data_IF_541520329897
#
_entry.id   IF_541520329897
#
_cell.length_a   1.000
_cell.length_b   1.000
_cell.length_c   1.000
_cell.angle_alpha   90.00
_cell.angle_beta   90.00
_cell.angle_gamma   90.00
#
_symmetry.space_group_name_H-M   'P 1'
#
loop_
_entity.id
_entity.type
_entity.pdbx_description
1 polymer ?
#
# COMPACT_ATOMS: atom_id res chain seq x y z
N UNK A 1 20.03 -82.13 -192.31
CA UNK A 1 19.22 -81.04 -191.78
C UNK A 1 20.00 -79.61 -191.90
N UNK A 2 19.07 -78.66 -192.38
CA UNK A 2 20.05 -77.54 -192.64
C UNK A 2 20.40 -76.43 -190.87
N UNK A 3 21.71 -76.23 -191.01
CA UNK A 3 21.98 -75.78 -189.87
C UNK A 3 21.30 -75.12 -189.43
N UNK A 4 20.20 -74.21 -189.84
CA UNK A 4 19.39 -73.35 -189.14
C UNK A 4 18.39 -74.13 -187.90
N UNK A 5 18.02 -74.93 -187.93
CA UNK A 5 17.20 -76.01 -187.17
C UNK A 5 18.06 -76.56 -185.63
N UNK A 6 19.22 -76.48 -185.85
CA UNK A 6 20.29 -77.12 -184.62
C UNK A 6 20.21 -75.87 -184.17
N UNK A 7 20.39 -74.39 -184.72
CA UNK A 7 20.70 -73.32 -183.61
C UNK A 7 19.23 -72.91 -182.84
N UNK A 8 18.45 -73.19 -183.56
CA UNK A 8 16.86 -72.87 -182.87
C UNK A 8 16.47 -74.17 -181.86
N UNK A 9 17.18 -75.15 -181.94
CA UNK A 9 17.61 -76.15 -180.29
C UNK A 9 18.01 -75.74 -179.10
N UNK A 10 19.29 -74.82 -179.99
CA UNK A 10 20.68 -74.95 -179.13
C UNK A 10 19.92 -73.28 -178.37
N UNK A 11 19.20 -72.42 -178.51
CA UNK A 11 18.41 -70.96 -178.19
C UNK A 11 18.12 -71.63 -176.42
N UNK A 12 18.40 -70.73 -175.70
CA UNK A 12 18.17 -70.97 -174.25
C UNK A 12 16.56 -70.27 -174.01
N UNK A 13 15.51 -70.83 -173.20
CA UNK A 13 14.14 -71.28 -173.11
C UNK A 13 13.37 -69.59 -173.28
N UNK A 14 14.39 -68.84 -172.52
CA UNK A 14 13.74 -67.50 -172.68
C UNK A 14 14.33 -66.60 -173.74
N UNK A 15 15.25 -67.02 -174.38
CA UNK A 15 15.39 -66.41 -176.03
C UNK A 15 15.12 -67.17 -177.23
N UNK A 16 14.34 -68.99 -176.99
CA UNK A 16 13.82 -69.40 -177.87
C UNK A 16 12.31 -68.52 -177.94
N UNK A 17 12.00 -68.16 -176.79
CA UNK A 17 10.23 -67.87 -176.62
C UNK A 17 10.39 -66.37 -177.23
N UNK A 18 11.47 -65.58 -177.40
CA UNK A 18 11.31 -63.94 -177.51
C UNK A 18 11.18 -64.18 -178.68
N UNK A 19 12.66 -64.79 -179.46
CA UNK A 19 12.56 -65.47 -181.08
C UNK A 19 11.24 -65.92 -181.66
N UNK A 20 10.90 -66.92 -180.88
CA UNK A 20 9.00 -67.83 -181.84
C UNK A 20 7.92 -66.37 -181.57
N UNK A 21 7.99 -65.19 -180.69
CA UNK A 21 7.03 -64.52 -180.67
C UNK A 21 7.09 -63.58 -182.05
N UNK A 22 8.66 -63.10 -181.69
CA UNK A 22 9.19 -61.96 -182.95
C UNK A 22 8.65 -62.70 -184.46
N UNK A 23 8.78 -63.56 -184.43
CA UNK A 23 8.82 -64.47 -185.97
C UNK A 23 7.42 -64.23 -185.86
N UNK A 24 6.15 -64.73 -185.17
CA UNK A 24 5.20 -64.75 -185.50
C UNK A 24 4.21 -63.58 -185.02
N UNK A 25 4.64 -62.90 -184.61
CA UNK A 25 4.18 -61.28 -185.43
C UNK A 25 4.09 -61.08 -186.19
N UNK A 26 5.76 -60.85 -186.74
CA UNK A 26 6.51 -60.36 -188.00
C UNK A 26 5.07 -61.07 -189.04
N UNK A 27 5.21 -62.09 -188.98
CA UNK A 27 4.34 -63.32 -190.30
C UNK A 27 2.62 -62.40 -189.79
N UNK A 28 2.08 -62.50 -189.08
CA UNK A 28 1.06 -62.45 -188.75
C UNK A 28 0.79 -60.73 -189.05
N UNK A 29 1.51 -59.70 -189.01
CA UNK A 29 1.79 -58.59 -189.60
C UNK A 29 1.76 -58.59 -191.47
N UNK A 30 2.82 -59.39 -191.61
CA UNK A 30 2.36 -59.65 -192.80
C UNK A 30 1.31 -60.21 -194.06
N UNK A 31 0.07 -61.05 -192.94
CA UNK A 31 -0.44 -61.46 -193.75
C UNK A 31 -1.76 -60.54 -194.06
N UNK A 32 -1.89 -59.86 -193.11
CA UNK A 32 -2.78 -58.52 -192.75
C UNK A 32 -3.00 -57.72 -194.02
N UNK A 33 -1.39 -57.37 -194.02
CA UNK A 33 -0.76 -56.32 -195.21
C UNK A 33 -0.98 -57.22 -196.30
N UNK A 34 -1.48 -58.42 -197.15
CA UNK A 34 -1.67 -59.37 -197.94
C UNK A 34 -3.24 -59.33 -198.18
N UNK A 35 -3.76 -59.08 -197.48
CA UNK A 35 -5.27 -59.30 -197.08
C UNK A 35 -5.42 -60.77 -196.92
N UNK A 36 -4.60 -61.54 -196.45
CA UNK A 36 -5.15 -63.31 -196.40
C UNK A 36 -4.52 -63.56 -194.84
N UNK A 37 -6.19 -64.40 -194.37
CA UNK A 37 -6.18 -64.48 -192.95
C UNK A 37 -4.84 -65.62 -192.66
N UNK A 38 -4.12 -65.01 -191.36
CA UNK A 38 -3.25 -65.90 -191.02
C UNK A 38 -3.74 -66.94 -190.43
N UNK A 39 -2.70 -67.78 -190.53
CA UNK A 39 -3.05 -69.25 -189.90
C UNK A 39 -3.11 -69.17 -188.49
N UNK A 40 -4.23 -69.63 -187.89
CA UNK A 40 -4.32 -70.01 -186.39
C UNK A 40 -3.42 -70.19 -185.68
N UNK A 41 -2.25 -70.72 -186.05
CA UNK A 41 -1.23 -71.32 -184.85
C UNK A 41 -0.03 -70.02 -184.85
N UNK A 42 0.09 -69.18 -185.78
CA UNK A 42 0.79 -68.04 -185.96
C UNK A 42 -0.08 -66.92 -184.71
N UNK A 43 -0.96 -66.76 -185.04
CA UNK A 43 -1.89 -65.91 -183.97
C UNK A 43 -1.79 -66.48 -182.52
N UNK A 44 -1.54 -67.52 -182.36
CA UNK A 44 -2.02 -68.09 -180.91
C UNK A 44 -0.38 -67.79 -180.49
N UNK A 45 0.91 -67.99 -181.34
CA UNK A 45 1.88 -68.21 -180.92
C UNK A 45 2.48 -66.20 -180.51
N UNK A 46 1.94 -65.24 -181.33
CA UNK A 46 1.99 -64.11 -181.22
C UNK A 46 1.39 -63.26 -179.98
N UNK A 47 -0.09 -63.80 -179.68
CA UNK A 47 -0.86 -63.48 -178.23
C UNK A 47 -0.10 -64.08 -177.65
N UNK A 48 0.43 -65.05 -177.01
CA UNK A 48 1.16 -65.66 -175.85
C UNK A 48 2.05 -64.52 -175.04
N UNK A 49 2.10 -64.66 -173.85
CA UNK A 49 3.31 -64.07 -172.96
C UNK A 49 4.42 -64.73 -173.15
N UNK A 50 5.67 -64.40 -173.16
CA UNK A 50 6.70 -65.20 -172.93
C UNK A 50 7.31 -65.99 -172.06
N UNK A 51 7.10 -65.69 -170.61
CA UNK A 51 6.92 -66.63 -170.13
C UNK A 51 5.98 -68.25 -169.95
N UNK A 52 4.79 -67.63 -170.99
CA UNK A 52 3.97 -68.47 -171.24
C UNK A 52 4.43 -69.39 -172.36
N UNK A 53 5.17 -68.91 -173.56
CA UNK A 53 5.76 -69.50 -174.54
C UNK A 53 7.10 -70.96 -173.56
N UNK A 54 7.31 -70.52 -172.87
CA UNK A 54 8.65 -70.72 -171.90
C UNK A 54 7.82 -72.02 -171.63
N UNK A 55 6.76 -71.65 -170.50
CA UNK A 55 6.04 -72.89 -169.73
C UNK A 55 5.69 -74.01 -170.84
N UNK A 56 5.23 -73.51 -172.54
CA UNK A 56 4.62 -74.26 -173.40
C UNK A 56 5.62 -75.29 -173.91
N UNK A 57 6.80 -74.63 -174.33
CA UNK A 57 7.69 -75.24 -174.70
C UNK A 57 8.19 -76.67 -173.45
N UNK A 58 8.46 -75.94 -172.20
CA UNK A 58 8.76 -76.61 -170.80
C UNK A 58 7.89 -77.93 -170.80
N UNK A 59 6.35 -77.93 -171.42
CA UNK A 59 5.07 -78.91 -171.25
C UNK A 59 5.00 -79.43 -172.99
N UNK A 60 5.67 -79.03 -173.75
CA UNK A 60 5.28 -79.65 -175.16
C UNK A 60 6.83 -79.62 -175.96
N UNK A 61 7.71 -79.42 -175.23
CA UNK A 61 8.94 -79.44 -176.01
C UNK A 61 9.59 -80.57 -176.13
N UNK A 62 10.65 -80.90 -177.24
CA UNK A 62 11.51 -82.18 -177.01
C UNK A 62 11.88 -82.31 -175.53
N UNK A 63 12.27 -84.01 -175.09
CA UNK A 63 12.08 -84.46 -173.70
C UNK A 63 13.84 -83.82 -173.09
N UNK A 64 13.42 -83.58 -172.07
CA UNK A 64 14.92 -83.09 -171.02
C UNK A 64 15.70 -84.23 -171.68
N UNK A 65 17.07 -84.04 -172.22
CA UNK A 65 17.96 -84.38 -171.96
C UNK A 65 18.11 -85.79 -170.75
N UNK A 66 18.06 -86.98 -171.26
CA UNK A 66 17.91 -87.98 -170.04
C UNK A 66 19.59 -87.66 -169.53
N UNK A 67 19.38 -87.31 -168.27
CA UNK A 67 20.56 -87.13 -167.45
C UNK A 67 21.15 -88.70 -167.36
N UNK A 68 22.28 -88.47 -167.45
CA UNK A 68 22.76 -89.94 -167.48
C UNK A 68 23.17 -90.48 -165.60
N UNK A 69 22.88 -91.61 -165.41
CA UNK A 69 22.75 -92.20 -164.33
C UNK A 69 23.94 -91.51 -162.96
N UNK A 70 25.05 -90.85 -163.49
CA UNK A 70 26.13 -90.18 -162.46
C UNK A 70 25.35 -88.83 -162.19
N UNK A 71 24.63 -88.29 -163.44
CA UNK A 71 23.93 -87.02 -162.65
C UNK A 71 22.82 -87.25 -161.30
N UNK A 72 21.93 -87.85 -161.83
CA UNK A 72 20.83 -88.81 -160.70
C UNK A 72 21.57 -88.91 -159.24
N UNK A 73 22.62 -89.61 -159.31
CA UNK A 73 23.55 -89.82 -157.71
C UNK A 73 23.52 -88.73 -157.23
N UNK A 74 24.34 -87.69 -158.25
CA UNK A 74 24.53 -86.29 -157.48
C UNK A 74 23.33 -85.32 -157.07
N UNK A 75 22.23 -85.48 -157.69
CA UNK A 75 21.37 -84.63 -157.47
C UNK A 75 20.86 -85.05 -156.25
N UNK A 76 20.65 -86.69 -156.43
CA UNK A 76 20.08 -87.60 -155.07
C UNK A 76 21.05 -86.82 -153.44
N UNK A 77 22.36 -86.75 -154.12
CA UNK A 77 23.08 -86.76 -152.86
C UNK A 77 22.77 -85.24 -152.52
N UNK A 78 22.87 -84.34 -153.44
CA UNK A 78 22.53 -82.97 -153.20
C UNK A 78 21.41 -82.32 -152.16
N UNK A 79 20.14 -83.35 -152.41
CA UNK A 79 19.21 -83.30 -151.84
C UNK A 79 18.80 -83.92 -150.15
N UNK A 80 20.09 -85.23 -150.21
CA UNK A 80 20.33 -85.51 -148.85
C UNK A 80 20.96 -84.42 -148.06
N UNK A 81 21.83 -83.87 -148.53
CA UNK A 81 22.84 -82.59 -147.69
C UNK A 81 22.08 -81.73 -147.40
N UNK A 82 21.05 -81.26 -148.32
CA UNK A 82 19.53 -80.38 -148.12
C UNK A 82 18.99 -80.64 -146.82
N UNK A 83 18.61 -81.51 -147.23
CA UNK A 83 17.74 -82.64 -146.09
C UNK A 83 18.39 -82.41 -144.63
N UNK A 84 19.72 -83.08 -144.69
CA UNK A 84 20.60 -83.25 -143.47
C UNK A 84 20.58 -81.74 -143.18
N UNK A 85 21.04 -80.54 -143.74
CA UNK A 85 21.14 -79.44 -143.68
C UNK A 85 19.98 -78.78 -142.60
N UNK A 86 18.56 -78.94 -143.03
CA UNK A 86 17.69 -78.38 -142.71
C UNK A 86 17.11 -79.35 -141.55
N UNK A 87 17.25 -80.70 -140.92
CA UNK A 87 17.43 -81.74 -139.73
C UNK A 87 18.17 -81.10 -138.59
N UNK A 88 19.44 -80.58 -139.12
CA UNK A 88 20.29 -79.70 -138.18
C UNK A 88 19.56 -78.71 -137.82
N UNK A 89 19.47 -77.54 -139.05
CA UNK A 89 18.88 -76.12 -138.75
C UNK A 89 17.29 -76.31 -137.69
N UNK A 90 16.47 -77.28 -137.56
CA UNK A 90 15.10 -77.83 -137.01
C UNK A 90 15.59 -77.88 -135.60
N UNK A 91 16.72 -78.66 -135.83
CA UNK A 91 17.28 -79.03 -133.75
C UNK A 91 17.58 -78.21 -133.57
N UNK A 92 18.55 -77.02 -134.37
CA UNK A 92 19.51 -75.52 -133.62
C UNK A 92 18.00 -74.99 -133.10
N UNK A 93 17.07 -74.68 -134.22
CA UNK A 93 15.91 -73.65 -133.61
C UNK A 93 15.11 -74.55 -132.54
N UNK A 94 15.04 -75.63 -132.50
CA UNK A 94 14.49 -76.39 -131.41
C UNK A 94 15.41 -76.44 -130.03
N UNK A 95 16.87 -76.57 -129.72
CA UNK A 95 16.96 -76.10 -128.88
C UNK A 95 17.32 -74.41 -128.35
N UNK A 96 17.05 -73.79 -129.31
CA UNK A 96 17.10 -71.93 -129.31
C UNK A 96 15.54 -71.80 -128.69
N UNK A 97 14.56 -72.54 -128.71
CA UNK A 97 13.12 -72.10 -128.40
C UNK A 97 13.38 -73.34 -126.80
N UNK A 98 13.64 -73.95 -126.64
CA UNK A 98 13.96 -74.63 -125.43
C UNK A 98 14.90 -73.67 -124.68
N UNK A 99 15.98 -73.09 -125.05
CA UNK A 99 16.80 -72.71 -124.71
C UNK A 99 16.05 -70.86 -123.97
N UNK A 100 15.26 -70.38 -124.84
CA UNK A 100 14.56 -68.79 -125.05
C UNK A 100 13.01 -69.47 -123.78
N UNK A 101 12.81 -70.69 -123.90
CA UNK A 101 11.49 -71.17 -123.02
C UNK A 101 11.98 -71.24 -121.39
N UNK A 102 13.55 -71.73 -121.50
CA UNK A 102 14.19 -71.97 -119.96
C UNK A 102 14.38 -70.42 -118.99
N UNK A 103 15.03 -69.23 -120.04
CA UNK A 103 15.09 -67.89 -119.80
C UNK A 103 14.01 -67.62 -119.69
N UNK A 104 12.82 -67.35 -119.99
CA UNK A 104 11.28 -66.80 -120.31
C UNK A 104 10.94 -67.48 -118.49
N UNK A 105 11.01 -68.74 -118.27
CA UNK A 105 10.88 -69.29 -116.80
C UNK A 105 11.40 -68.58 -115.69
N UNK A 106 13.33 -68.44 -116.07
CA UNK A 106 13.96 -68.39 -115.09
C UNK A 106 13.74 -66.66 -114.56
N UNK A 107 13.17 -65.65 -115.63
CA UNK A 107 12.60 -64.85 -115.92
C UNK A 107 11.73 -64.59 -114.99
N UNK A 108 10.35 -65.05 -115.40
CA UNK A 108 9.09 -65.15 -114.50
C UNK A 108 9.14 -65.91 -113.00
N UNK A 109 10.20 -66.97 -112.75
CA UNK A 109 10.53 -67.05 -111.39
C UNK A 109 11.48 -66.03 -110.54
N UNK A 110 11.96 -65.13 -110.67
CA UNK A 110 12.93 -64.23 -110.63
C UNK A 110 11.56 -63.11 -110.15
N UNK A 111 10.77 -62.36 -110.84
CA UNK A 111 9.88 -61.52 -110.96
C UNK A 111 8.73 -62.04 -110.10
N UNK A 112 8.70 -63.32 -109.89
CA UNK A 112 7.48 -63.72 -108.48
C UNK A 112 8.26 -63.61 -107.70
N UNK A 113 9.88 -63.65 -107.46
CA UNK A 113 10.50 -63.49 -105.94
C UNK A 113 10.51 -62.52 -105.72
N UNK A 114 11.08 -61.50 -106.46
CA UNK A 114 10.86 -59.90 -106.66
C UNK A 114 9.61 -58.60 -105.95
N UNK A 115 8.58 -59.33 -106.80
CA UNK A 115 7.64 -59.20 -106.13
C UNK A 115 6.85 -59.80 -105.13
N UNK A 116 7.12 -60.86 -104.37
CA UNK A 116 7.41 -61.80 -103.17
C UNK A 116 8.11 -60.67 -102.12
N UNK A 117 9.40 -60.66 -102.14
CA UNK A 117 9.80 -59.68 -101.65
C UNK A 117 9.85 -58.11 -101.56
N UNK A 118 8.87 -57.69 -102.29
CA UNK A 118 8.56 -56.51 -102.36
C UNK A 118 7.65 -56.34 -101.69
N UNK A 119 6.57 -56.97 -101.72
CA UNK A 119 5.17 -56.99 -100.59
C UNK A 119 5.43 -57.64 -99.15
N UNK A 120 6.67 -58.21 -99.18
CA UNK A 120 6.97 -58.49 -97.72
C UNK A 120 7.82 -57.40 -97.25
N UNK A 121 8.29 -56.80 -98.08
CA UNK A 121 8.93 -55.43 -97.59
C UNK A 121 7.63 -54.19 -97.43
N UNK A 122 6.70 -54.11 -98.19
CA UNK A 122 5.73 -53.59 -97.68
C UNK A 122 4.76 -53.86 -96.63
N UNK A 123 4.43 -54.71 -96.48
CA UNK A 123 4.05 -55.23 -95.33
C UNK A 123 4.92 -54.90 -94.08
N UNK A 124 6.28 -55.03 -94.01
CA UNK A 124 6.70 -54.78 -93.15
C UNK A 124 7.08 -52.83 -92.41
N UNK A 125 7.43 -52.28 -93.48
CA UNK A 125 6.95 -50.69 -93.41
C UNK A 125 5.71 -50.73 -93.26
N UNK A 126 4.56 -51.38 -93.53
CA UNK A 126 3.37 -51.09 -92.83
C UNK A 126 3.14 -51.10 -91.53
N UNK A 127 3.60 -52.06 -91.12
CA UNK A 127 3.64 -52.64 -89.49
C UNK A 127 4.82 -52.11 -88.84
N UNK A 128 5.83 -51.31 -89.27
CA UNK A 128 6.40 -50.09 -88.75
C UNK A 128 5.83 -48.92 -88.66
N UNK A 129 5.06 -48.11 -89.50
CA UNK A 129 4.14 -47.06 -89.72
C UNK A 129 3.23 -47.52 -88.68
N UNK A 130 2.54 -48.41 -88.95
CA UNK A 130 1.57 -48.83 -87.60
C UNK A 130 1.62 -48.49 -86.33
N UNK A 131 2.94 -49.27 -86.15
CA UNK A 131 3.26 -49.10 -84.66
C UNK A 131 4.05 -47.77 -83.96
N UNK A 132 5.04 -47.11 -85.16
CA UNK A 132 4.91 -46.15 -85.03
C UNK A 132 3.80 -44.64 -84.83
N UNK A 133 2.63 -45.38 -84.99
CA UNK A 133 1.16 -43.98 -85.14
C UNK A 133 0.45 -44.87 -83.84
N UNK A 134 0.99 -45.97 -83.27
CA UNK A 134 0.28 -46.17 -82.36
C UNK A 134 1.57 -45.94 -80.95
N UNK A 135 2.32 -45.82 -80.77
CA UNK A 135 3.68 -45.24 -80.28
C UNK A 135 3.57 -43.73 -80.15
N UNK A 136 3.06 -42.94 -81.07
CA UNK A 136 2.78 -41.28 -80.98
C UNK A 136 1.40 -41.04 -80.69
N UNK A 137 0.44 -42.01 -80.54
CA UNK A 137 -0.97 -41.77 -80.46
C UNK A 137 -0.93 -41.93 -78.75
N UNK A 138 -0.22 -43.37 -78.33
CA UNK A 138 -0.09 -43.25 -76.77
C UNK A 138 0.53 -42.54 -76.20
N UNK A 139 2.08 -41.95 -76.54
CA UNK A 139 2.41 -40.48 -76.17
C UNK A 139 1.77 -39.29 -76.05
N UNK A 140 0.93 -38.79 -77.08
CA UNK A 140 -0.38 -37.85 -77.32
C UNK A 140 -1.48 -38.10 -75.78
N UNK A 141 -1.47 -39.99 -75.73
CA UNK A 141 -2.34 -39.60 -75.02
C UNK A 141 -2.25 -39.53 -73.16
N UNK A 142 -0.63 -39.77 -73.36
CA UNK A 142 -0.38 -39.84 -71.91
C UNK A 142 -0.01 -38.06 -71.69
N UNK A 143 0.63 -37.35 -72.71
CA UNK A 143 0.94 -35.84 -72.72
C UNK A 143 -0.58 -35.20 -72.02
N UNK A 144 -1.20 -35.66 -72.83
CA UNK A 144 -3.19 -35.41 -72.24
C UNK A 144 -3.56 -35.40 -70.95
N UNK A 145 -3.10 -36.54 -70.07
CA UNK A 145 -3.58 -37.00 -68.84
C UNK A 145 -2.27 -35.62 -68.00
N UNK A 146 -1.38 -35.94 -68.37
CA UNK A 146 -0.12 -35.17 -67.76
C UNK A 146 -0.86 -33.74 -67.50
N UNK A 147 -1.35 -32.98 -68.89
CA UNK A 147 -1.99 -31.90 -68.87
C UNK A 147 -3.09 -31.28 -68.09
N UNK A 148 -3.98 -32.64 -67.87
CA UNK A 148 -4.92 -32.44 -67.39
C UNK A 148 -4.92 -32.66 -66.03
N UNK A 149 -3.80 -33.56 -65.65
CA UNK A 149 -3.59 -33.64 -63.95
C UNK A 149 -2.89 -32.20 -63.64
N UNK A 150 -2.11 -31.67 -64.04
CA UNK A 150 -1.31 -30.46 -64.01
C UNK A 150 -2.57 -29.41 -63.69
N UNK A 151 -3.25 -29.45 -64.65
CA UNK A 151 -4.55 -28.37 -64.73
C UNK A 151 -5.36 -28.31 -63.41
N UNK A 152 -5.48 -29.76 -62.87
CA UNK A 152 -6.52 -30.18 -61.96
C UNK A 152 -5.82 -29.54 -60.08
N UNK A 153 -4.45 -30.19 -60.72
CA UNK A 153 -3.46 -29.51 -59.16
C UNK A 153 -3.69 -28.07 -59.43
N UNK A 154 -3.36 -27.13 -60.26
CA UNK A 154 -3.33 -26.11 -60.62
C UNK A 154 -5.01 -25.49 -59.78
N UNK A 155 -6.07 -25.80 -60.48
CA UNK A 155 -7.07 -25.72 -59.73
C UNK A 155 -7.21 -25.49 -58.43
N UNK A 156 -6.90 -26.67 -57.76
CA UNK A 156 -6.40 -26.86 -56.35
C UNK A 156 -5.63 -26.11 -55.33
N UNK A 157 -4.93 -25.90 -56.06
CA UNK A 157 -3.78 -24.90 -55.65
C UNK A 157 -4.33 -23.48 -55.30
N UNK A 158 -5.09 -23.33 -56.84
CA UNK A 158 -5.79 -21.58 -57.08
C UNK A 158 -6.35 -21.87 -55.59
N UNK A 159 -7.51 -22.88 -55.44
CA UNK A 159 -8.82 -22.62 -54.21
C UNK A 159 -8.47 -23.06 -52.62
N UNK A 160 -6.99 -23.77 -53.02
CA UNK A 160 -6.40 -23.42 -51.48
C UNK A 160 -5.73 -22.43 -51.45
N UNK A 161 -5.07 -21.57 -52.07
CA UNK A 161 -4.32 -20.27 -52.00
C UNK A 161 -5.66 -19.48 -51.80
N UNK A 162 -7.17 -19.46 -51.93
CA UNK A 162 -7.86 -18.60 -52.32
C UNK A 162 -8.76 -18.83 -50.67
N UNK A 163 -8.98 -20.02 -50.14
CA UNK A 163 -9.35 -20.09 -49.12
C UNK A 163 -8.25 -19.46 -47.71
N UNK A 164 -6.97 -19.63 -47.95
CA UNK A 164 -5.71 -19.25 -47.03
C UNK A 164 -5.91 -17.58 -46.91
N UNK A 165 -6.52 -16.82 -48.38
CA UNK A 165 -6.64 -15.94 -48.14
C UNK A 165 -7.76 -15.32 -47.56
N UNK A 166 -9.14 -16.18 -48.19
CA UNK A 166 -9.91 -15.65 -46.85
C UNK A 166 -10.18 -15.61 -45.46
N UNK A 167 -8.96 -16.69 -45.08
CA UNK A 167 -8.81 -17.29 -43.89
C UNK A 167 -7.80 -15.95 -43.06
N UNK A 168 -6.91 -15.14 -43.63
CA UNK A 168 -6.08 -14.63 -43.40
C UNK A 168 -6.79 -13.04 -43.20
N UNK A 169 -7.22 -13.07 -44.28
CA UNK A 169 -8.56 -11.66 -44.32
C UNK A 169 -9.52 -11.60 -43.18
N UNK A 170 -9.86 -12.62 -42.73
CA UNK A 170 -10.97 -12.46 -41.63
C UNK A 170 -9.78 -12.46 -40.18
N UNK A 171 -8.72 -13.08 -39.76
CA UNK A 171 -8.33 -12.70 -39.01
C UNK A 171 -7.81 -11.41 -39.04
N UNK A 172 -7.19 -10.74 -39.97
CA UNK A 172 -6.99 -9.45 -40.29
C UNK A 172 -7.99 -8.65 -39.83
N UNK A 173 -9.56 -9.03 -40.08
CA UNK A 173 -10.32 -8.06 -39.65
C UNK A 173 -11.07 -8.25 -38.06
N UNK A 174 -10.24 -9.39 -37.75
CA UNK A 174 -11.06 -9.79 -35.99
C UNK A 174 -9.98 -9.20 -35.52
N UNK A 175 -8.55 -8.94 -35.76
CA UNK A 175 -7.33 -7.92 -35.16
C UNK A 175 -8.05 -7.04 -34.93
N UNK A 176 -8.52 -6.43 -36.41
CA UNK A 176 -8.59 -4.75 -36.33
C UNK A 176 -10.18 -4.61 -35.29
N UNK A 177 -10.99 -5.49 -35.34
CA UNK A 177 -12.39 -5.09 -34.48
C UNK A 177 -11.62 -5.13 -33.39
N UNK A 178 -10.45 -5.80 -32.73
CA UNK A 178 -10.12 -5.73 -31.35
C UNK A 178 -9.51 -4.71 -30.63
N UNK A 179 -8.67 -4.54 -31.79
CA UNK A 179 -7.92 -3.04 -31.36
C UNK A 179 -8.53 -1.97 -31.42
N UNK A 180 -9.78 -1.76 -32.31
CA UNK A 180 -10.88 -0.48 -31.88
C UNK A 180 -10.99 -0.73 -31.10
N UNK A 181 -11.99 -2.19 -30.47
CA UNK A 181 -12.72 -2.48 -28.94
C UNK A 181 -11.51 -1.75 -28.07
N UNK A 182 -10.27 -2.25 -27.95
CA UNK A 182 -9.31 -1.97 -26.48
C UNK A 182 -8.84 -0.91 -26.89
N UNK A 183 -9.24 0.17 -28.15
CA UNK A 183 -9.22 1.80 -28.00
C UNK A 183 -9.88 2.27 -27.39
N UNK A 184 -11.54 2.02 -27.70
CA UNK A 184 -12.51 2.26 -27.11
C UNK A 184 -12.75 2.39 -25.69
N UNK A 185 -12.31 0.41 -24.86
CA UNK A 185 -12.29 0.59 -23.76
C UNK A 185 -10.61 1.70 -22.77
N UNK A 186 -9.82 1.75 -23.74
CA UNK A 186 -9.25 2.73 -23.24
C UNK A 186 -9.47 4.54 -22.98
N UNK A 187 -10.29 4.33 -24.36
CA UNK A 187 -10.86 5.64 -24.20
C UNK A 187 -12.00 6.33 -23.16
N UNK A 188 -12.69 4.58 -22.40
CA UNK A 188 -13.69 4.60 -21.81
C UNK A 188 -12.72 4.75 -20.12
N UNK A 189 -11.67 4.11 -20.01
CA UNK A 189 -11.47 3.80 -18.83
C UNK A 189 -10.40 5.02 -18.40
N UNK A 190 -9.73 6.14 -19.42
CA UNK A 190 -9.48 7.37 -19.41
C UNK A 190 -10.47 8.81 -18.96
N UNK A 191 -11.79 8.31 -19.54
CA UNK A 191 -12.87 9.29 -19.58
C UNK A 191 -13.11 8.61 -17.95
N UNK A 192 -13.30 7.77 -17.30
CA UNK A 192 -13.93 7.18 -16.14
C UNK A 192 -12.66 7.66 -14.77
N UNK A 193 -11.40 7.69 -15.12
CA UNK A 193 -10.54 7.76 -14.33
C UNK A 193 -10.13 9.83 -14.15
N UNK A 194 -10.72 10.47 -15.88
CA UNK A 194 -10.32 11.79 -15.43
C UNK A 194 -11.47 12.27 -14.68
N UNK A 195 -12.86 11.75 -14.52
CA UNK A 195 -14.15 12.18 -14.08
C UNK A 195 -13.64 11.96 -12.29
N UNK A 196 -13.23 10.40 -11.94
CA UNK A 196 -12.53 10.22 -10.87
C UNK A 196 -11.69 11.40 -9.88
N UNK A 197 -10.42 11.65 -10.74
CA UNK A 197 -9.85 13.05 -10.39
C UNK A 197 -10.16 14.18 -10.29
N UNK A 198 -11.51 14.76 -11.29
CA UNK A 198 -11.83 15.71 -11.05
C UNK A 198 -12.82 15.76 -9.80
N UNK A 199 -13.22 14.66 -9.56
CA UNK A 199 -14.41 14.33 -8.08
C UNK A 199 -13.35 15.18 -7.02
N UNK A 200 -12.35 14.02 -6.81
CA UNK A 200 -11.08 14.18 -6.04
C UNK A 200 -10.72 15.54 -5.80
N UNK A 201 -10.30 15.98 -6.84
CA UNK A 201 -9.95 17.76 -6.61
C UNK A 201 -11.12 18.71 -6.29
N UNK A 202 -12.48 18.21 -6.70
CA UNK A 202 -13.34 19.16 -5.93
C UNK A 202 -13.60 18.50 -4.34
N UNK A 203 -13.70 17.55 -4.02
CA UNK A 203 -13.34 16.97 -2.96
C UNK A 203 -12.47 18.11 -2.23
N UNK A 204 -11.18 17.70 -2.53
CA UNK A 204 -10.21 18.70 -1.78
C UNK A 204 -10.28 19.59 -1.69
N UNK A 205 -10.85 20.78 -2.93
CA UNK A 205 -11.27 22.02 -3.01
C UNK A 205 -11.98 22.34 -1.38
N UNK A 206 -12.86 21.21 -1.65
CA UNK A 206 -13.88 21.61 -0.65
C UNK A 206 -13.54 21.21 0.57
N UNK A 207 -12.56 20.18 1.19
CA UNK A 207 -11.92 20.45 2.92
C UNK A 207 -11.37 21.60 2.82
N UNK A 208 -10.46 21.84 1.66
CA UNK A 208 -9.85 23.42 1.95
C UNK A 208 -10.98 24.59 2.40
N UNK A 209 -12.09 24.62 1.82
CA UNK A 209 -13.05 26.05 2.18
C UNK A 209 -13.21 25.26 3.56
N UNK A 210 -13.54 24.88 3.72
CA UNK A 210 -14.22 23.87 4.92
C UNK A 210 -13.62 23.92 6.52
N UNK A 211 -11.83 23.39 5.92
CA UNK A 211 -10.80 23.85 7.29
C UNK A 211 -10.52 25.20 7.20
N UNK A 212 -10.61 26.15 5.91
CA UNK A 212 -10.03 27.57 5.99
C UNK A 212 -11.24 28.06 7.41
N UNK A 213 -12.90 28.04 6.57
CA UNK A 213 -13.73 28.02 8.03
C UNK A 213 -13.71 28.10 9.26
N UNK A 214 -13.11 26.50 9.48
CA UNK A 214 -12.96 26.47 10.84
C UNK A 214 -11.62 26.82 11.52
N UNK A 215 -10.85 26.45 11.09
CA UNK A 215 -9.53 27.86 11.27
C UNK A 215 -9.99 28.73 11.33
N UNK A 216 -10.76 29.77 10.79
CA UNK A 216 -11.51 31.02 11.04
C UNK A 216 -12.46 31.06 12.20
N UNK A 217 -12.98 30.33 12.36
CA UNK A 217 -14.34 30.38 13.43
C UNK A 217 -13.48 30.21 15.20
N UNK A 218 -12.24 29.43 14.86
CA UNK A 218 -11.21 28.88 15.95
C UNK A 218 -10.27 30.40 16.06
N UNK A 219 -10.33 30.83 15.45
CA UNK A 219 -9.71 32.35 15.76
C UNK A 219 -10.53 32.97 15.97
N UNK A 220 -11.40 33.38 15.81
CA UNK A 220 -12.27 34.08 16.37
C UNK A 220 -12.72 33.78 17.65
N UNK A 221 -13.11 32.44 17.77
CA UNK A 221 -13.13 32.11 19.41
C UNK A 221 -12.22 32.03 20.07
N UNK A 222 -10.71 32.09 19.96
CA UNK A 222 -9.56 32.54 20.79
C UNK A 222 -9.42 34.51 20.52
N UNK A 223 -9.97 34.96 19.77
CA UNK A 223 -9.87 36.14 19.84
C UNK A 223 -10.78 36.72 21.04
N UNK A 224 -12.26 36.07 20.84
CA UNK A 224 -13.08 36.29 22.11
C UNK A 224 -12.68 35.87 23.64
N UNK A 225 -11.96 34.31 23.30
CA UNK A 225 -11.52 34.58 24.71
C UNK A 225 -10.63 35.47 25.46
N UNK A 226 -9.60 35.97 24.68
CA UNK A 226 -8.82 36.71 24.99
C UNK A 226 -9.21 38.04 25.13
N UNK A 227 -9.69 38.76 24.56
CA UNK A 227 -10.58 39.73 24.66
C UNK A 227 -11.58 39.99 26.40
N UNK A 228 -12.08 38.34 26.73
CA UNK A 228 -12.84 38.58 27.74
C UNK A 228 -11.81 38.55 28.93
N UNK A 229 -10.64 37.13 28.93
CA UNK A 229 -9.34 37.45 29.88
C UNK A 229 -9.15 38.70 29.99
N UNK A 230 -8.88 38.98 28.95
CA UNK A 230 -8.48 40.91 29.46
C UNK A 230 -9.13 41.64 30.33
N UNK A 231 -10.69 41.95 29.73
CA UNK A 231 -11.71 42.02 30.26
C UNK A 231 -11.47 42.10 32.08
N UNK A 232 -11.51 40.84 31.83
CA UNK A 232 -11.32 40.15 33.59
C UNK A 232 -9.99 40.57 34.01
N UNK A 233 -8.94 40.53 33.60
CA UNK A 233 -8.19 41.25 34.18
C UNK A 233 -8.19 42.56 34.77
N UNK A 234 -9.08 43.92 33.89
CA UNK A 234 -9.02 44.80 34.08
C UNK A 234 -10.30 45.15 34.98
N UNK A 235 -11.19 43.90 35.44
CA UNK A 235 -12.27 43.93 36.47
C UNK A 235 -11.51 43.71 37.76
N UNK A 236 -10.35 43.09 37.41
CA UNK A 236 -9.47 42.25 38.75
C UNK A 236 -8.84 43.70 39.24
N UNK A 237 -8.07 44.44 38.34
CA UNK A 237 -7.69 45.63 38.67
C UNK A 237 -8.25 46.57 39.21
N UNK A 238 -9.36 47.24 38.70
CA UNK A 238 -10.49 47.96 39.46
C UNK A 238 -11.15 47.60 40.73
N UNK A 239 -10.95 46.56 40.91
CA UNK A 239 -11.72 46.09 42.17
C UNK A 239 -10.76 45.89 43.24
N UNK A 240 -9.15 45.61 42.91
CA UNK A 240 -7.88 45.64 43.82
C UNK A 240 -7.54 47.21 44.00
N UNK A 241 -7.84 48.19 42.94
CA UNK A 241 -7.64 49.92 43.07
C UNK A 241 -9.15 49.87 44.24
N UNK A 242 -9.71 49.76 43.89
CA UNK A 242 -11.14 50.13 45.05
C UNK A 242 -11.12 49.58 46.09
N UNK A 243 -10.87 48.27 46.56
CA UNK A 243 -10.06 47.65 47.55
C UNK A 243 -8.78 48.23 48.29
N UNK A 244 -8.05 48.66 47.79
CA UNK A 244 -7.35 49.39 48.10
C UNK A 244 -7.07 50.87 48.45
N UNK A 245 -8.04 51.59 48.30
CA UNK A 245 -8.95 52.84 48.69
C UNK A 245 -9.79 52.40 49.83
N UNK A 246 -10.15 51.20 49.93
CA UNK A 246 -11.19 51.24 51.24
C UNK A 246 -10.20 50.91 52.33
N UNK A 247 -9.34 50.18 52.15
CA UNK A 247 -8.17 50.01 52.96
C UNK A 247 -7.39 51.37 53.26
N UNK A 248 -7.34 52.04 52.75
CA UNK A 248 -6.29 53.33 52.92
C UNK A 248 -7.64 54.44 53.88
N UNK A 249 -8.89 54.38 53.11
CA UNK A 249 -9.89 54.77 54.33
C UNK A 249 -9.79 54.81 55.61
N UNK A 250 -9.97 53.47 55.52
CA UNK A 250 -9.96 52.93 57.13
C UNK A 250 -8.97 52.69 57.72
N UNK A 251 -7.76 52.72 57.08
CA UNK A 251 -6.36 53.60 57.82
C UNK A 251 -6.59 54.71 58.45
N UNK A 252 -7.05 56.06 57.39
CA UNK A 252 -6.55 57.01 58.10
C UNK A 252 -7.93 57.06 59.20
N UNK A 253 -9.16 56.52 58.94
CA UNK A 253 -10.04 56.51 59.94
C UNK A 253 -9.76 55.98 61.54
N UNK A 254 -8.51 54.83 61.17
CA UNK A 254 -8.18 54.21 62.38
C UNK A 254 -7.20 55.28 63.03
N UNK A 255 -6.43 55.63 62.08
CA UNK A 255 -5.43 56.74 62.89
C UNK A 255 -5.85 58.13 63.55
N UNK A 256 -7.08 58.61 62.93
CA UNK A 256 -8.12 59.27 63.39
C UNK A 256 -8.95 58.91 64.60
N UNK A 257 -9.30 58.18 65.06
CA UNK A 257 -9.92 57.64 66.05
C UNK A 257 -8.78 57.29 67.04
N UNK A 258 -7.23 56.84 66.87
CA UNK A 258 -6.58 56.69 67.54
C UNK A 258 -6.17 58.74 68.29
N UNK A 259 -5.88 59.48 67.12
CA UNK A 259 -5.85 60.63 67.48
C UNK A 259 -7.03 61.48 68.65
N UNK A 260 -8.18 60.74 68.39
CA UNK A 260 -9.14 61.54 69.62
C UNK A 260 -9.48 60.79 70.35
N UNK A 261 -8.79 59.34 70.16
CA UNK A 261 -9.03 58.61 71.50
C UNK A 261 -7.23 58.69 72.33
N UNK A 262 -6.25 59.30 72.55
CA UNK A 262 -5.13 60.16 73.12
C UNK A 262 -5.26 61.70 73.48
N UNK A 263 -6.26 61.90 72.49
CA UNK A 263 -7.02 63.61 72.61
C UNK A 263 -7.60 63.36 73.96
N UNK A 264 -8.65 62.52 73.84
CA UNK A 264 -9.76 62.32 75.04
C UNK A 264 -9.07 61.77 76.47
N UNK A 265 -7.80 61.28 76.23
CA UNK A 265 -7.06 60.61 77.11
C UNK A 265 -6.43 61.19 77.75
N UNK A 266 -5.56 62.50 76.96
CA UNK A 266 -4.98 63.42 77.62
C UNK A 266 -6.22 64.38 78.21
N UNK A 267 -7.04 64.64 77.77
CA UNK A 267 -8.22 65.41 78.66
C UNK A 267 -8.94 64.90 79.60
N UNK A 268 -8.72 63.51 79.81
CA UNK A 268 -9.69 63.03 80.96
C UNK A 268 -8.34 63.11 82.12
N UNK A 269 -6.86 62.94 81.71
CA UNK A 269 -5.67 63.07 82.56
C UNK A 269 -5.74 64.30 82.74
N UNK A 270 -5.98 65.48 81.79
CA UNK A 270 -6.11 66.61 82.64
C UNK A 270 -7.61 67.28 83.25
N UNK A 271 -8.32 66.98 83.41
CA UNK A 271 -9.45 66.63 84.72
C UNK A 271 -9.39 66.09 85.68
N UNK A 272 -8.70 64.73 85.67
CA UNK A 272 -8.54 64.29 86.85
C UNK A 272 -7.47 64.83 87.45
N UNK A 273 -6.24 65.57 86.92
CA UNK A 273 -5.14 66.09 87.02
C UNK A 273 -5.53 67.05 87.86
N UNK A 274 -6.37 68.37 87.65
CA UNK A 274 -7.50 69.76 87.89
C UNK A 274 -8.18 69.40 89.12
N UNK A 275 -9.37 67.80 89.11
CA UNK A 275 -9.83 67.31 90.63
C UNK A 275 -9.20 66.89 91.39
N UNK A 276 -8.09 66.11 90.94
CA UNK A 276 -7.01 65.64 92.52
C UNK A 276 -6.02 66.99 92.83
N UNK A 277 -5.79 68.57 92.05
CA UNK A 277 -5.59 69.45 92.34
C UNK A 277 -6.37 70.55 93.14
N UNK A 278 -7.80 70.35 92.50
CA UNK A 278 -8.96 71.21 93.38
C UNK A 278 -8.93 70.05 94.80
N UNK A 279 -9.31 68.86 94.89
CA UNK A 279 -9.11 67.96 95.71
C UNK A 279 -8.30 68.41 96.85
N UNK A 280 -7.01 68.58 96.73
CA UNK A 280 -5.64 68.97 97.41
C UNK A 280 -5.91 70.06 97.68
N UNK A 281 -6.45 71.29 96.83
CA UNK A 281 -6.51 72.76 97.47
C UNK A 281 -7.83 73.12 98.35
N UNK A 282 -8.57 71.85 98.25
CA UNK A 282 -9.62 71.75 99.63
C UNK A 282 -9.34 70.65 100.36
N UNK A 283 -8.59 69.59 100.97
CA UNK A 283 -7.72 69.03 101.61
C UNK A 283 -7.18 70.07 102.51
N UNK A 284 -6.00 70.97 101.54
CA UNK A 284 -5.39 72.15 102.12
C UNK A 284 -5.96 73.41 102.62
N UNK A 285 -7.50 73.58 102.40
CA UNK A 285 -8.25 74.44 103.03
C UNK A 285 -8.54 73.90 104.00
N UNK A 286 -9.13 72.76 103.73
CA UNK A 286 -9.47 72.28 105.43
C UNK A 286 -8.60 71.70 106.38
N UNK A 287 -7.74 71.32 105.80
CA UNK A 287 -6.17 70.84 106.72
C UNK A 287 -6.11 72.60 107.53
N UNK A 288 -6.08 73.68 106.84
CA UNK A 288 -6.10 75.18 107.28
C UNK A 288 -7.32 75.35 108.12
N UNK A 289 -8.15 75.00 107.70
CA UNK A 289 -9.37 75.48 108.33
C UNK A 289 -9.45 74.68 109.95
N UNK A 290 -8.97 73.46 109.57
CA UNK A 290 -8.89 72.22 111.40
C UNK A 290 -7.79 72.77 112.19
N UNK A 291 -6.24 73.14 111.12
CA UNK A 291 -5.50 74.14 112.09
C UNK A 291 -5.81 75.34 112.54
N UNK A 292 -6.81 76.19 111.94
CA UNK A 292 -7.16 77.58 112.80
C UNK A 292 -8.14 77.16 113.53
N UNK A 293 -9.27 75.94 113.52
CA UNK A 293 -9.55 75.75 114.51
C UNK A 293 -9.14 74.78 115.81
N UNK A 294 -7.95 73.87 115.76
CA UNK A 294 -6.98 73.27 116.29
C UNK A 294 -6.19 74.17 116.63
N UNK A 295 -5.99 75.82 116.25
CA UNK A 295 -5.89 76.88 116.95
C UNK A 295 -6.52 77.66 117.63
N UNK A 296 -7.49 77.78 117.61
CA UNK A 296 -8.45 78.74 117.94
C UNK A 296 -8.93 77.47 119.70
N UNK A 297 -8.99 75.78 119.14
CA UNK A 297 -8.98 75.21 120.26
C UNK A 297 -7.86 75.02 120.98
N UNK A 298 -6.58 75.03 120.48
CA UNK A 298 -5.44 75.06 121.81
C UNK A 298 -5.31 76.39 122.57
N UNK A 299 -5.99 77.57 121.94
CA UNK A 299 -6.38 78.78 122.25
C UNK A 299 -7.21 78.39 123.73
N UNK A 300 -8.37 77.72 123.13
CA UNK A 300 -9.06 77.45 124.24
C UNK A 300 -8.73 76.32 125.36
N UNK A 301 -8.07 75.21 125.02
CA UNK A 301 -7.17 74.22 125.16
C UNK A 301 -6.08 75.11 126.27
N UNK A 302 -5.44 75.83 125.77
CA UNK A 302 -4.55 76.81 126.92
C UNK A 302 -5.28 77.40 127.94
N UNK A 303 -6.40 78.21 127.30
CA UNK A 303 -7.34 78.61 128.69
C UNK A 303 -8.01 77.16 129.97
N UNK A 304 -7.92 76.34 128.84
CA UNK A 304 -8.56 75.41 129.69
C UNK A 304 -7.74 74.26 130.51
N UNK A 305 -6.24 74.56 130.26
CA UNK A 305 -5.21 73.42 130.78
C UNK A 305 -4.68 74.55 131.76
N UNK A 306 -4.41 75.84 131.60
CA UNK A 306 -4.66 76.14 132.82
C UNK A 306 -5.75 76.10 134.03
N UNK A 307 -6.81 75.71 133.68
CA UNK A 307 -7.42 75.32 135.08
C UNK A 307 -7.35 73.33 135.79
N UNK A 308 -6.93 72.53 134.36
CA UNK A 308 -7.38 71.12 134.46
C UNK A 308 -5.79 71.05 135.06
N UNK A 309 -4.38 71.49 135.03
CA UNK A 309 -3.19 70.86 135.45
C UNK A 309 -2.99 70.91 136.86
N UNK A 310 -4.18 71.86 137.73
CA UNK A 310 -4.35 71.43 139.01
C UNK A 310 -5.47 69.64 139.86
N UNK A 311 -5.33 68.87 138.66
CA UNK A 311 -6.56 67.47 138.99
C UNK A 311 -5.68 66.27 138.75
N UNK A 312 -5.13 66.41 137.25
CA UNK A 312 -4.85 64.64 137.08
C UNK A 312 -3.59 64.17 136.50
N UNK A 313 -2.65 64.30 137.19
CA UNK A 313 -1.67 63.00 137.26
C UNK A 313 -2.42 62.10 137.69
N UNK A 314 -2.78 61.08 136.78
CA UNK A 314 -2.61 59.82 137.12
C UNK A 314 -3.39 58.80 136.16
N UNK A 315 -2.51 57.77 135.16
CA UNK A 315 -3.11 56.28 134.83
C UNK A 315 -2.38 56.39 133.70
N UNK A 316 -0.98 56.18 133.11
CA UNK A 316 -1.36 54.56 133.73
C UNK A 316 -1.42 53.71 132.07
N UNK A 317 -0.11 52.77 131.59
CA UNK A 317 -0.58 51.77 130.36
C UNK A 317 -0.75 51.29 129.20
N UNK A 318 0.07 51.37 128.73
CA UNK A 318 0.79 50.32 127.63
C UNK A 318 -0.78 49.44 126.87
N UNK A 319 -0.67 49.07 125.65
CA UNK A 319 -0.30 47.83 124.42
C UNK A 319 0.27 48.19 123.84
N UNK A 320 1.03 47.39 122.82
CA UNK A 320 1.76 47.17 122.03
C UNK A 320 1.86 45.62 121.51
N UNK A 321 1.22 45.15 120.95
CA UNK A 321 1.61 43.93 120.59
C UNK A 321 1.67 43.57 118.88
N UNK A 322 2.01 42.59 117.90
CA UNK A 322 3.39 41.95 117.72
C UNK A 322 3.27 42.42 116.67
N UNK A 323 4.41 42.34 115.05
CA UNK A 323 4.99 42.04 114.27
C UNK A 323 3.55 40.83 113.44
N UNK A 324 3.05 41.53 112.26
CA UNK A 324 2.43 40.48 111.35
C UNK A 324 2.73 40.22 110.07
N UNK A 325 2.57 38.78 110.35
CA UNK A 325 3.23 37.82 109.23
C UNK A 325 2.42 38.33 107.61
N UNK A 326 2.47 38.84 106.99
CA UNK A 326 1.90 39.85 105.88
C UNK A 326 1.39 38.77 104.71
N UNK A 327 0.16 38.00 104.30
CA UNK A 327 0.21 37.06 103.03
C UNK A 327 0.54 38.15 101.87
N UNK A 328 1.22 37.66 101.00
CA UNK A 328 1.51 38.38 99.61
C UNK A 328 0.35 38.25 98.76
N UNK A 329 -0.50 39.80 98.60
CA UNK A 329 -1.78 40.07 98.08
C UNK A 329 -1.23 39.64 96.67
N UNK A 330 -1.96 38.98 95.17
CA UNK A 330 -1.73 39.22 93.88
C UNK A 330 -1.40 40.59 93.50
N UNK A 331 -1.08 40.80 92.29
CA UNK A 331 -1.43 41.80 91.64
C UNK A 331 -2.37 41.85 90.78
N UNK A 332 -3.14 43.59 90.40
CA UNK A 332 -4.47 43.58 89.80
C UNK A 332 -4.48 42.43 88.71
N UNK A 333 -4.94 41.88 88.17
CA UNK A 333 -5.22 41.42 87.13
C UNK A 333 -4.44 39.82 86.68
N UNK A 334 -4.34 39.41 87.85
CA UNK A 334 -3.75 37.86 88.34
C UNK A 334 -4.35 36.77 88.80
N UNK A 335 -5.18 37.11 89.52
CA UNK A 335 -6.69 36.82 90.55
C UNK A 335 -7.45 35.32 89.36
N UNK A 336 -6.95 35.51 88.38
CA UNK A 336 -7.80 34.78 87.56
C UNK A 336 -7.06 33.07 87.71
N UNK A 337 -5.60 33.03 88.00
CA UNK A 337 -5.13 32.11 87.88
C UNK A 337 -4.27 31.52 89.46
N UNK A 338 -4.31 32.63 90.32
CA UNK A 338 -4.02 32.64 91.63
C UNK A 338 -4.36 31.91 92.50
N UNK A 339 -5.87 31.44 92.76
CA UNK A 339 -6.77 30.92 93.54
C UNK A 339 -6.52 30.26 93.81
N UNK A 340 -5.75 28.91 93.27
CA UNK A 340 -5.38 27.99 94.01
C UNK A 340 -4.11 27.67 94.99
N UNK A 341 -3.27 28.75 94.35
CA UNK A 341 -1.82 28.97 95.35
C UNK A 341 -2.57 29.71 96.91
N UNK A 342 -3.48 30.69 96.75
CA UNK A 342 -3.92 31.51 97.91
C UNK A 342 -4.61 30.53 98.58
N UNK A 343 -5.80 29.55 98.00
CA UNK A 343 -5.92 28.95 98.73
C UNK A 343 -5.26 27.65 99.60
N UNK A 344 -4.29 27.43 98.74
CA UNK A 344 -2.82 26.49 99.60
C UNK A 344 -2.21 26.95 100.61
N UNK A 345 -1.96 28.74 100.37
CA UNK A 345 -1.43 29.27 101.20
C UNK A 345 -2.35 29.63 102.51
N UNK A 346 -3.88 29.88 102.68
CA UNK A 346 -4.82 30.09 103.67
C UNK A 346 -4.66 28.90 104.25
N UNK A 347 -4.48 27.56 103.88
CA UNK A 347 -5.37 26.62 104.40
C UNK A 347 -4.01 25.92 105.19
N UNK A 348 -2.83 26.59 104.82
CA UNK A 348 -1.55 26.12 105.59
C UNK A 348 -1.63 27.13 106.88
N UNK A 349 -1.90 28.37 106.67
CA UNK A 349 -2.57 29.46 107.84
C UNK A 349 -3.40 29.21 108.60
N UNK A 350 -4.64 28.09 107.71
CA UNK A 350 -5.56 27.78 109.32
C UNK A 350 -4.92 26.83 109.99
N UNK A 351 -4.15 25.48 109.27
CA UNK A 351 -3.68 24.78 110.32
C UNK A 351 -2.46 25.32 111.24
N UNK A 352 -1.69 26.30 111.01
CA UNK A 352 -0.91 27.06 111.82
C UNK A 352 -1.89 27.66 112.89
N UNK A 353 -2.87 28.35 112.28
CA UNK A 353 -4.01 28.81 113.49
C UNK A 353 -4.12 27.92 114.67
N UNK A 354 -4.90 27.05 113.89
CA UNK A 354 -5.39 26.08 114.72
C UNK A 354 -4.95 25.07 115.76
N UNK A 355 -3.31 25.03 115.55
CA UNK A 355 -2.01 24.24 116.06
C UNK A 355 -1.93 25.48 116.84
N UNK A 356 -1.26 26.60 116.67
CA UNK A 356 -1.26 27.76 117.53
C UNK A 356 -2.23 28.32 118.63
N UNK A 357 -3.64 28.07 118.20
CA UNK A 357 -4.80 27.90 119.16
C UNK A 357 -4.92 27.02 120.30
N UNK A 358 -4.06 25.53 119.88
CA UNK A 358 -3.91 24.76 120.60
C UNK A 358 -2.62 25.13 121.73
N UNK A 359 -2.15 25.60 121.07
CA UNK A 359 -0.67 26.63 122.21
C UNK A 359 -1.12 27.58 123.05
N UNK A 360 -2.18 28.43 123.01
CA UNK A 360 -2.70 29.49 123.19
C UNK A 360 -3.10 29.12 124.72
N UNK A 361 -2.46 29.48 125.69
CA UNK A 361 -3.45 29.52 126.96
C UNK A 361 -3.78 30.94 126.85
N UNK A 362 -5.40 31.03 126.46
CA UNK A 362 -5.69 32.40 127.36
C UNK A 362 -6.13 32.39 128.42
N UNK A 363 -5.66 32.88 129.20
CA UNK A 363 -5.63 33.07 130.73
C UNK A 363 -7.26 32.65 131.01
N UNK A 364 -8.12 33.36 130.53
CA UNK A 364 -9.73 34.21 130.84
C UNK A 364 -10.51 32.55 131.15
N UNK A 365 -10.64 31.23 130.96
CA UNK A 365 -11.54 30.25 130.50
C UNK A 365 -11.10 29.07 131.22
N UNK A 366 -11.53 28.80 132.47
CA UNK A 366 -11.06 28.31 133.60
C UNK A 366 -11.79 26.75 133.66
N UNK A 367 -11.00 26.01 132.46
CA UNK A 367 -11.05 24.32 132.43
C UNK A 367 -9.96 23.76 131.89
N UNK A 368 -9.10 23.44 132.85
CA UNK A 368 -7.54 22.99 132.48
C UNK A 368 -7.87 21.50 131.49
N UNK A 369 -8.26 21.52 130.68
CA UNK A 369 -7.41 20.46 129.67
C UNK A 369 -6.86 21.37 128.73
N UNK A 370 -5.71 21.24 128.20
CA UNK A 370 -5.54 22.06 126.98
C UNK A 370 -6.32 22.14 125.56
N UNK A 371 -6.60 23.04 125.24
CA UNK A 371 -7.58 23.19 124.04
C UNK A 371 -7.25 22.16 122.80
N UNK A 372 -7.75 21.53 123.37
CA UNK A 372 -7.92 20.06 122.12
C UNK A 372 -7.97 19.98 121.24
N UNK A 373 -6.91 20.32 120.04
CA UNK A 373 -7.28 20.70 118.81
C UNK A 373 -7.70 19.45 117.61
N UNK A 374 -9.06 20.43 117.20
CA UNK A 374 -10.15 19.14 116.56
C UNK A 374 -9.32 18.81 115.54
N UNK A 375 -9.18 17.40 115.88
CA UNK A 375 -8.74 16.42 115.13
C UNK A 375 -9.26 15.95 113.66
N UNK A 376 -10.44 16.17 113.67
CA UNK A 376 -11.43 15.91 112.25
C UNK A 376 -10.94 17.01 111.39
N UNK A 377 -11.10 18.34 112.12
CA UNK A 377 -10.56 19.73 111.37
C UNK A 377 -9.15 19.60 110.60
N UNK A 378 -7.93 19.30 111.48
CA UNK A 378 -6.82 18.96 111.31
C UNK A 378 -7.11 18.08 110.44
N UNK A 379 -7.33 16.96 110.39
CA UNK A 379 -7.55 15.72 108.96
C UNK A 379 -8.04 16.13 107.87
N UNK A 380 -8.71 17.02 107.49
CA UNK A 380 -9.89 17.41 106.63
C UNK A 380 -8.39 18.42 106.14
N UNK A 381 -8.03 19.64 107.09
CA UNK A 381 -7.29 20.22 106.57
C UNK A 381 -5.78 19.94 106.30
N UNK A 382 -5.20 19.01 106.23
CA UNK A 382 -4.43 18.11 106.18
C UNK A 382 -4.29 17.31 104.71
N UNK A 383 -5.35 16.52 104.63
CA UNK A 383 -5.58 16.11 103.69
C UNK A 383 -5.79 17.19 102.15
N UNK A 384 -6.72 18.65 102.11
CA UNK A 384 -6.28 19.63 101.65
C UNK A 384 -4.86 19.68 100.98
N UNK A 385 -4.06 20.29 101.99
CA UNK A 385 -2.52 20.11 101.81
C UNK A 385 -1.82 19.27 100.96
N UNK A 386 -2.14 17.93 101.47
CA UNK A 386 -1.57 16.65 100.81
C UNK A 386 -1.97 16.73 99.34
N UNK A 387 -3.61 16.77 98.89
CA UNK A 387 -3.45 16.88 97.42
C UNK A 387 -3.05 18.44 96.77
N UNK A 388 -2.88 19.34 97.12
CA UNK A 388 -2.69 20.40 96.55
C UNK A 388 -1.23 20.67 96.30
N UNK A 389 -0.21 20.20 97.87
CA UNK A 389 0.91 20.54 97.77
C UNK A 389 1.70 19.53 96.54
N UNK A 390 1.44 18.35 95.93
CA UNK A 390 1.93 17.89 94.51
C UNK A 390 1.50 18.43 93.50
N UNK A 391 0.95 19.77 92.84
CA UNK A 391 0.49 20.76 91.91
C UNK A 391 0.81 21.94 92.43
N UNK A 392 0.90 22.44 93.19
CA UNK A 392 1.05 23.97 93.87
C UNK A 392 2.71 23.78 93.50
N UNK A 393 3.43 23.06 93.40
CA UNK A 393 5.36 23.30 93.11
C UNK A 393 5.45 23.73 91.22
N UNK A 394 4.28 22.56 90.69
CA UNK A 394 4.41 23.06 89.14
C UNK A 394 3.65 24.15 89.03
N UNK A 395 2.66 24.71 89.33
CA UNK A 395 1.75 26.02 89.64
C UNK A 395 2.46 26.93 89.19
N UNK A 396 3.22 27.57 90.95
CA UNK A 396 3.90 28.12 91.21
C UNK A 396 5.18 28.35 89.68
N UNK A 397 5.46 27.28 89.99
CA UNK A 397 6.78 27.44 88.53
C UNK A 397 5.96 27.89 86.97
N UNK A 398 5.19 27.56 86.75
CA UNK A 398 4.18 28.05 85.45
C UNK A 398 3.73 28.73 85.39
N UNK A 399 3.29 29.67 86.65
CA UNK A 399 2.60 31.08 86.47
C UNK A 399 3.05 31.78 86.11
N UNK A 400 4.54 32.49 85.73
CA UNK A 400 4.41 33.83 84.68
C UNK A 400 4.24 33.50 83.65
N UNK A 401 4.45 31.59 83.16
CA UNK A 401 4.24 31.87 81.54
C UNK A 401 2.70 31.88 81.05
N UNK A 402 1.40 31.64 82.04
CA UNK A 402 0.53 32.29 81.56
C UNK A 402 -0.31 33.50 81.88
N UNK A 403 1.24 34.58 81.69
CA UNK A 403 0.97 35.62 80.95
C UNK A 403 1.68 36.31 79.71
N UNK A 404 1.32 36.91 78.58
CA UNK A 404 2.00 37.53 77.75
C UNK A 404 2.65 39.15 77.47
N UNK A 405 2.72 39.66 78.47
CA UNK A 405 3.20 41.08 78.68
C UNK A 405 4.09 40.78 79.95
N UNK A 406 5.19 41.58 79.43
CA UNK A 406 6.13 41.33 80.19
C UNK A 406 5.92 41.90 81.41
N UNK A 407 5.47 43.00 81.17
CA UNK A 407 5.29 43.75 83.33
C UNK A 407 4.41 42.28 84.01
N UNK A 408 3.61 41.85 83.55
CA UNK A 408 2.59 40.59 84.19
C UNK A 408 3.44 39.74 84.47
N UNK A 409 4.00 39.16 83.59
CA UNK A 409 5.04 38.28 84.05
C UNK A 409 6.17 38.24 84.88
N UNK A 410 6.88 39.88 84.81
CA UNK A 410 7.47 39.75 86.34
C UNK A 410 6.82 40.03 87.33
N UNK A 411 5.39 40.45 87.42
CA UNK A 411 4.99 40.78 88.70
C UNK A 411 4.16 39.69 89.24
N UNK A 412 4.02 38.49 88.37
CA UNK A 412 3.64 36.84 88.72
C UNK A 412 4.88 35.95 89.11
N UNK A 413 5.70 36.52 88.35
CA UNK A 413 7.33 35.68 88.94
C UNK A 413 7.66 36.84 90.26
N UNK A 414 7.75 37.57 90.77
CA UNK A 414 7.87 38.42 91.91
C UNK A 414 6.53 37.63 93.05
N UNK A 415 5.24 37.70 92.39
CA UNK A 415 4.26 36.81 93.69
C UNK A 415 4.40 35.36 93.53
N UNK A 416 4.96 34.61 92.68
CA UNK A 416 5.50 32.92 93.36
C UNK A 416 6.27 33.43 93.88
N UNK A 417 7.02 33.40 93.95
CA UNK A 417 8.40 34.01 94.74
C UNK A 417 7.93 34.09 96.03
N UNK A 418 7.44 35.48 96.20
CA UNK A 418 7.03 35.67 97.89
C UNK A 418 5.78 34.47 98.19
N UNK A 419 4.81 34.10 97.09
CA UNK A 419 3.90 32.79 97.83
C UNK A 419 4.67 31.47 98.11
N UNK A 420 5.72 30.85 97.22
CA UNK A 420 6.70 30.03 97.51
C UNK A 420 7.79 30.43 99.01
N UNK A 421 7.85 30.91 99.48
CA UNK A 421 9.00 31.98 100.78
C UNK A 421 7.27 31.65 101.42
N UNK A 422 6.44 32.10 101.81
CA UNK A 422 5.31 32.02 102.64
C UNK A 422 4.72 31.32 102.87
N UNK A 423 4.58 29.99 101.88
CA UNK A 423 4.57 28.38 101.78
C UNK A 423 5.15 27.78 102.94
N UNK A 424 6.75 27.83 102.39
CA UNK A 424 7.93 27.38 103.48
C UNK A 424 8.10 28.13 104.24
N UNK A 425 7.58 29.28 104.93
CA UNK A 425 7.52 29.57 106.45
C UNK A 425 6.72 29.33 106.91
N UNK A 426 5.45 28.63 106.74
CA UNK A 426 4.14 28.44 107.68
C UNK A 426 4.63 26.74 107.83
N UNK A 427 5.19 25.97 106.50
CA UNK A 427 5.54 24.69 107.29
C UNK A 427 6.58 24.73 107.84
N UNK A 428 7.41 25.78 107.78
CA UNK A 428 8.28 25.41 108.83
C UNK A 428 7.95 25.94 110.37
N UNK A 429 6.92 26.72 110.29
CA UNK A 429 6.28 27.42 111.72
C UNK A 429 5.55 26.35 111.95
N UNK A 430 4.65 25.56 111.12
CA UNK A 430 3.69 24.51 111.94
C UNK A 430 4.91 23.38 112.63
N UNK A 431 5.81 23.27 111.79
CA UNK A 431 6.78 22.44 112.02
C UNK A 431 7.36 22.65 113.69
N UNK A 432 7.46 23.86 114.04
CA UNK A 432 7.90 24.22 115.35
C UNK A 432 6.75 24.57 116.01
N UNK A 433 5.39 24.50 115.89
CA UNK A 433 4.28 24.74 116.88
C UNK A 433 4.19 23.09 116.92
N UNK A 434 4.24 22.05 116.26
CA UNK A 434 3.96 20.74 116.44
C UNK A 434 5.20 20.30 117.04
N UNK A 435 6.19 20.69 116.85
CA UNK A 435 7.17 20.30 118.05
C UNK A 435 6.59 20.68 119.33
N UNK A 436 6.53 22.21 119.58
CA UNK A 436 5.72 22.19 120.88
C UNK A 436 4.53 21.83 121.81
N UNK A 437 3.47 21.30 120.71
CA UNK A 437 2.16 20.57 120.73
C UNK A 437 2.93 18.98 121.27
N UNK A 438 3.87 18.42 120.77
CA UNK A 438 4.16 17.24 121.65
C UNK A 438 4.54 16.94 122.90
N UNK A 439 5.10 18.35 123.61
CA UNK A 439 4.95 18.31 124.88
C UNK A 439 3.83 18.65 125.77
N UNK A 440 2.80 18.38 125.13
CA UNK A 440 1.14 18.21 125.57
C UNK A 440 0.52 16.99 125.24
N UNK A 441 0.35 15.90 126.23
CA UNK A 441 0.03 14.37 125.38
C UNK A 441 -1.31 14.26 124.97
N UNK A 442 -2.41 15.78 125.33
CA UNK A 442 -3.28 15.67 124.81
C UNK A 442 -4.13 16.28 123.62
N UNK A 443 -2.73 16.27 122.72
CA UNK A 443 -2.72 16.34 121.24
C UNK A 443 -2.11 15.41 120.20
N UNK A 444 -1.57 14.15 120.92
CA UNK A 444 -0.38 12.79 120.71
C UNK A 444 -1.22 12.97 119.18
N UNK A 445 -2.05 12.43 118.38
CA UNK A 445 -2.57 12.15 117.86
C UNK A 445 -2.73 13.03 116.49
N UNK A 446 -3.14 14.45 116.87
CA UNK A 446 -2.87 15.38 115.81
C UNK A 446 -0.93 15.50 115.75
N UNK A 447 0.05 15.57 116.24
CA UNK A 447 0.57 16.01 116.65
C UNK A 447 1.58 14.36 115.70
N UNK A 448 1.07 13.33 115.57
CA UNK A 448 1.60 12.50 115.08
C UNK A 448 1.08 12.70 113.31
N UNK A 449 -0.22 12.74 113.25
CA UNK A 449 -0.43 13.33 111.61
C UNK A 449 -0.06 14.81 111.25
N UNK A 450 0.39 15.47 111.54
CA UNK A 450 0.50 16.49 111.50
C UNK A 450 2.07 16.61 111.15
N UNK A 451 3.14 15.61 111.47
CA UNK A 451 4.47 15.24 111.14
C UNK A 451 4.55 13.95 109.89
N UNK A 452 3.33 13.33 110.03
CA UNK A 452 3.59 11.95 108.70
C UNK A 452 3.37 13.00 107.87
N UNK A 453 2.47 14.09 107.55
CA UNK A 453 1.93 14.81 106.41
C UNK A 453 3.55 15.66 106.44
N UNK A 454 4.41 16.50 106.96
CA UNK A 454 5.52 17.07 106.83
C UNK A 454 6.74 16.39 106.28
N UNK A 455 6.55 14.97 107.02
CA UNK A 455 7.69 13.87 106.45
C UNK A 455 7.78 13.59 105.23
N UNK A 456 6.23 13.28 104.83
CA UNK A 456 6.15 13.41 103.08
C UNK A 456 5.52 14.29 102.68
N UNK A 457 5.90 15.36 102.51
CA UNK A 457 5.33 16.83 101.90
C UNK A 457 6.53 17.11 100.88
N UNK A 458 6.17 17.19 99.41
CA UNK A 458 6.99 17.06 98.48
C UNK A 458 7.79 18.08 99.01
N UNK A 459 7.87 19.25 99.25
CA UNK A 459 8.38 20.51 99.73
C UNK A 459 9.71 20.48 100.73
N UNK A 460 9.56 19.08 101.43
CA UNK A 460 11.13 19.48 102.24
C UNK A 460 12.38 18.39 101.62
N UNK A 461 12.02 18.56 100.51
CA UNK A 461 12.95 17.44 99.45
C UNK A 461 14.02 18.88 98.67
N UNK A 462 14.17 19.79 98.32
CA UNK A 462 14.30 20.47 98.21
C UNK A 462 15.20 22.11 99.19
#
# INVERSE_FOLDING_TARGET
MTTTRQHIEDLDPASWAALAKRAAAVAVAAADRLEKTAPAELLAVAAMSEPDLVAHRNRSGPERKRLSAVMRLVEADHLRVLAEGHAREAQQEKKDAEAAAALARAEVQQAARDATAAREHAREVQAQAARRESERSAERAASARDFEQLRTELERVRADAAAEVAAAREQANAAEARAEERTRERTAEKATARQAFEQLRLELEQIRSDAAAEVAAAGEQVSAAEARAQQRADERAAERATAQQALARLSAELEQVKADAASEVAAARGQASGEIAAAHQAAEAEVSRTRAEVAEAIQAVAQARAEVEQVRAAAQAESSAPQLLAIPIPPLGASAYTGRIEHAVSVLRQIDYVLEAGLSDDPGTDTGAGRRVDLELVRNLLHTVQEQAGHLSEELRNLPSYYSAQWQVEAANTYANAAANAYGALLQRIATVTEQLRHQDENSDVVELVTAMLDEHPWRRY
#
